data_IF_624071719934
#
_entry.id   IF_624071719934
#
_cell.length_a   1.000
_cell.length_b   1.000
_cell.length_c   1.000
_cell.angle_alpha   90.00
_cell.angle_beta   90.00
_cell.angle_gamma   90.00
#
_symmetry.space_group_name_H-M   'P 1'
#
loop_
_entity.id
_entity.type
_entity.pdbx_description
1 polymer ?
#
# COMPACT_ATOMS: atom_id res chain seq x y z
N UNK A 1 -18.35 38.09 19.56
CA UNK A 1 -16.94 38.89 19.08
C UNK A 1 -16.39 37.11 18.54
N UNK A 2 -16.12 37.28 17.20
CA UNK A 2 -14.97 36.16 16.64
C UNK A 2 -13.42 36.18 17.42
N UNK A 3 -13.51 35.23 17.93
CA UNK A 3 -12.35 34.62 18.69
C UNK A 3 -10.97 34.14 18.03
N UNK A 4 -9.83 35.34 18.49
CA UNK A 4 -8.40 35.03 17.69
C UNK A 4 -8.12 33.80 17.62
N UNK A 5 -8.83 32.97 18.28
CA UNK A 5 -8.41 31.78 18.41
C UNK A 5 -9.20 30.90 17.33
N UNK A 6 -10.33 31.39 16.56
CA UNK A 6 -11.33 30.77 15.84
C UNK A 6 -10.77 31.25 14.30
N UNK A 7 -10.28 32.20 14.15
CA UNK A 7 -9.48 32.46 12.71
C UNK A 7 -8.33 32.22 12.42
N UNK A 8 -7.85 31.47 13.69
CA UNK A 8 -6.10 31.24 13.83
C UNK A 8 -6.70 29.35 13.65
N UNK A 9 -7.68 28.75 14.06
CA UNK A 9 -8.04 27.65 13.42
C UNK A 9 -8.79 27.39 11.99
N UNK A 10 -9.30 27.97 11.82
CA UNK A 10 -9.64 28.56 10.38
C UNK A 10 -8.69 28.66 9.42
N UNK A 11 -7.73 29.81 9.18
CA UNK A 11 -6.73 29.54 8.82
C UNK A 11 -5.61 28.65 8.57
N UNK A 12 -5.38 27.73 9.74
CA UNK A 12 -4.71 26.57 9.90
C UNK A 12 -5.15 25.56 9.40
N UNK A 13 -6.60 24.69 10.12
CA UNK A 13 -7.27 24.27 8.68
C UNK A 13 -7.15 24.58 7.07
N UNK A 14 -7.68 25.55 7.00
CA UNK A 14 -7.40 25.82 5.57
C UNK A 14 -6.21 25.36 4.78
N UNK A 15 -5.38 25.76 5.60
CA UNK A 15 -3.77 24.93 4.96
C UNK A 15 -3.41 23.87 5.20
N UNK A 16 -3.92 22.78 5.97
CA UNK A 16 -3.80 21.72 6.46
C UNK A 16 -4.82 20.71 4.92
N UNK A 17 -6.14 21.26 4.55
CA UNK A 17 -6.90 21.15 3.55
C UNK A 17 -6.60 21.52 2.15
N UNK A 18 -5.55 22.64 2.25
CA UNK A 18 -5.37 22.82 0.93
C UNK A 18 -4.20 22.04 0.42
N UNK A 19 -3.46 21.79 1.50
CA UNK A 19 -1.85 20.93 1.26
C UNK A 19 -2.42 19.36 0.70
N UNK A 20 -3.66 18.69 1.43
CA UNK A 20 -4.16 17.32 0.93
C UNK A 20 -4.79 17.84 -0.64
N UNK A 21 -5.23 18.65 -0.80
CA UNK A 21 -6.24 18.75 -1.80
C UNK A 21 -4.68 19.41 -2.94
N UNK A 22 -4.25 19.65 -2.67
CA UNK A 22 -3.03 20.02 -3.74
C UNK A 22 -1.98 18.83 -3.72
N UNK A 23 -1.71 17.63 -3.30
CA UNK A 23 -1.25 16.85 -3.60
C UNK A 23 -2.74 15.72 -4.59
N UNK A 24 -3.49 15.91 -4.08
CA UNK A 24 -4.42 15.15 -4.71
C UNK A 24 -5.16 15.66 -6.49
N UNK A 25 -4.83 16.85 -6.34
CA UNK A 25 -5.04 17.85 -7.87
C UNK A 25 -3.97 17.51 -8.50
N UNK A 26 -2.54 17.64 -8.08
CA UNK A 26 -1.13 16.83 -8.76
C UNK A 26 -1.56 15.43 -9.12
N UNK A 27 -1.69 14.67 -8.58
CA UNK A 27 -1.71 13.57 -8.99
C UNK A 27 -2.51 13.16 -10.03
N UNK A 28 -3.98 13.87 -10.22
CA UNK A 28 -4.99 13.87 -11.35
C UNK A 28 -3.95 14.67 -12.42
N UNK A 29 -3.60 15.61 -12.40
CA UNK A 29 -2.92 16.31 -13.58
C UNK A 29 -1.99 15.50 -14.35
N UNK A 30 -1.17 14.58 -13.51
CA UNK A 30 0.44 14.09 -13.82
C UNK A 30 0.07 12.67 -14.58
N UNK A 31 -1.23 11.78 -13.45
CA UNK A 31 -1.78 10.29 -13.91
C UNK A 31 -2.76 9.91 -14.42
N UNK A 32 -3.89 10.55 -14.62
CA UNK A 32 -4.99 10.62 -14.86
C UNK A 32 -5.44 12.03 -15.64
N UNK A 33 -4.87 12.53 -16.50
CA UNK A 33 -5.53 13.27 -17.83
C UNK A 33 -6.65 13.14 -17.97
N UNK A 34 -7.91 14.12 -17.82
CA UNK A 34 -8.73 13.95 -18.51
C UNK A 34 -10.12 13.21 -17.83
N UNK A 35 -9.79 12.66 -16.68
CA UNK A 35 -11.00 11.73 -15.70
C UNK A 35 -11.65 12.84 -14.73
N UNK A 36 -12.67 13.15 -14.41
CA UNK A 36 -13.05 13.67 -13.42
C UNK A 36 -13.00 13.61 -12.59
N UNK A 37 -12.06 13.87 -11.42
CA UNK A 37 -12.32 13.03 -10.08
C UNK A 37 -12.76 13.55 -9.07
N UNK A 38 -13.43 13.04 -8.14
CA UNK A 38 -14.57 13.34 -6.92
C UNK A 38 -13.94 14.69 -6.13
N UNK A 39 -12.68 15.16 -6.16
CA UNK A 39 -12.48 15.97 -5.23
C UNK A 39 -11.20 16.70 -5.95
N UNK A 40 -10.95 17.92 -5.39
CA UNK A 40 -9.79 19.05 -5.74
C UNK A 40 -9.42 19.51 -4.71
N UNK A 41 -8.33 20.34 -5.07
CA UNK A 41 -7.94 21.79 -3.86
C UNK A 41 -9.17 22.60 -3.06
N UNK A 42 -9.90 22.98 -3.99
CA UNK A 42 -10.85 23.82 -3.31
C UNK A 42 -12.32 22.41 -2.58
N UNK A 43 -11.91 21.36 -3.07
CA UNK A 43 -13.05 20.36 -2.33
C UNK A 43 -12.86 19.78 -0.59
N UNK A 44 -10.97 20.15 -1.22
CA UNK A 44 -10.50 19.71 0.61
C UNK A 44 -10.56 20.53 1.29
N UNK A 45 -10.05 22.15 1.03
CA UNK A 45 -10.13 23.09 1.83
C UNK A 45 -11.38 22.88 2.78
N UNK A 46 -12.77 23.10 1.49
CA UNK A 46 -14.16 23.42 2.50
C UNK A 46 -14.41 21.96 3.20
N UNK A 47 -13.90 21.00 2.95
CA UNK A 47 -13.91 19.75 3.57
C UNK A 47 -13.40 19.89 5.06
N UNK A 48 -12.56 20.59 5.20
CA UNK A 48 -11.31 20.70 6.58
C UNK A 48 -11.93 21.91 6.95
N UNK A 49 -12.26 22.85 6.28
CA UNK A 49 -13.39 24.32 6.83
C UNK A 49 -14.35 23.38 7.67
N UNK A 50 -15.33 22.83 7.26
CA UNK A 50 -16.43 22.28 7.59
C UNK A 50 -16.28 21.55 8.53
N UNK A 51 -15.46 21.03 8.71
CA UNK A 51 -14.89 20.05 9.61
C UNK A 51 -14.50 20.71 11.40
N UNK A 52 -13.38 21.75 11.46
CA UNK A 52 -13.40 23.18 12.05
C UNK A 52 -14.43 23.46 12.63
N UNK A 53 -15.43 24.19 11.39
CA UNK A 53 -16.76 25.01 12.12
C UNK A 53 -17.81 24.06 12.79
N UNK A 54 -17.93 22.88 12.25
CA UNK A 54 -18.58 21.51 13.03
C UNK A 54 -18.04 21.16 14.14
N UNK A 55 -16.47 21.57 14.84
CA UNK A 55 -15.59 20.82 16.26
C UNK A 55 -16.03 22.50 16.55
N UNK A 56 -16.41 23.57 16.29
CA UNK A 56 -16.01 24.70 16.99
C UNK A 56 -17.73 24.98 17.48
N UNK A 57 -18.55 24.37 16.77
CA UNK A 57 -20.19 24.62 17.03
C UNK A 57 -20.69 23.58 18.40
N UNK A 58 -19.40 22.67 18.13
CA UNK A 58 -20.19 21.29 19.43
C UNK A 58 -19.68 21.94 20.52
N UNK A 59 -18.64 22.90 20.81
CA UNK A 59 -18.59 23.34 22.22
C UNK A 59 -19.89 24.32 22.34
N UNK A 60 -20.61 24.85 21.35
CA UNK A 60 -21.51 25.71 22.00
C UNK A 60 -22.70 25.08 22.19
N UNK A 61 -23.21 24.53 20.84
CA UNK A 61 -24.50 24.03 20.87
C UNK A 61 -24.62 23.07 21.35
N UNK A 62 -24.21 21.67 21.21
CA UNK A 62 -24.13 20.20 21.36
C UNK A 62 -23.53 19.39 20.75
N UNK A 63 -22.97 18.51 21.91
CA UNK A 63 -21.77 17.80 21.59
C UNK A 63 -21.89 16.65 20.37
N UNK A 64 -23.02 16.18 20.27
CA UNK A 64 -23.45 15.14 18.62
C UNK A 64 -23.57 16.17 17.37
N UNK A 65 -23.29 17.40 17.81
CA UNK A 65 -22.87 18.26 16.23
C UNK A 65 -21.78 17.90 15.33
N UNK A 66 -20.72 17.55 16.29
CA UNK A 66 -19.76 17.02 15.32
C UNK A 66 -20.06 15.80 14.33
N UNK A 67 -20.35 14.95 15.51
CA UNK A 67 -20.78 13.41 14.46
C UNK A 67 -22.06 13.27 13.60
N UNK A 68 -23.17 14.51 13.32
CA UNK A 68 -24.27 14.49 13.03
C UNK A 68 -23.33 15.24 11.28
N UNK A 69 -22.58 16.17 11.40
CA UNK A 69 -21.95 17.05 10.24
C UNK A 69 -20.84 15.66 9.66
N UNK A 70 -19.87 14.68 10.15
CA UNK A 70 -19.65 13.69 9.91
C UNK A 70 -20.16 12.86 8.95
N UNK A 71 -21.57 12.11 9.88
CA UNK A 71 -22.17 11.93 8.82
C UNK A 71 -23.16 12.54 7.99
N UNK A 72 -23.46 13.15 7.75
CA UNK A 72 -23.56 14.22 6.72
C UNK A 72 -22.67 14.26 5.84
N UNK A 73 -21.41 14.30 5.60
CA UNK A 73 -20.49 14.25 4.91
C UNK A 73 -19.89 13.24 4.47
N UNK A 74 -20.21 11.78 5.38
CA UNK A 74 -19.88 10.26 4.51
C UNK A 74 -21.03 10.03 3.98
N UNK A 75 -22.44 10.19 4.06
CA UNK A 75 -23.54 10.05 3.12
C UNK A 75 -23.85 10.98 2.11
N UNK A 76 -23.01 11.91 1.72
CA UNK A 76 -22.69 12.61 1.01
C UNK A 76 -22.00 12.25 0.02
N UNK A 77 -20.25 11.93 0.42
CA UNK A 77 -19.93 11.57 -0.41
C UNK A 77 -20.08 9.82 -0.60
N UNK A 78 -20.86 9.20 0.14
CA UNK A 78 -21.30 7.98 -0.24
C UNK A 78 -22.23 7.62 -1.31
N UNK A 79 -22.99 9.17 -1.62
CA UNK A 79 -24.14 9.03 -2.57
C UNK A 79 -23.22 9.49 -4.17
N UNK A 80 -22.48 10.54 -3.86
CA UNK A 80 -21.46 10.64 -5.01
C UNK A 80 -20.78 9.45 -5.15
N UNK A 81 -20.44 8.40 -4.73
CA UNK A 81 -19.73 7.97 -5.52
C UNK A 81 -20.57 6.56 -5.63
N UNK A 82 -21.84 6.55 -5.67
CA UNK A 82 -22.90 5.76 -6.01
C UNK A 82 -22.87 6.18 -7.30
N UNK A 83 -23.53 7.34 -7.39
CA UNK A 83 -23.72 7.81 -8.65
C UNK A 83 -22.85 7.84 -10.07
N UNK A 84 -21.58 7.81 -9.34
CA UNK A 84 -20.17 7.58 -10.10
C UNK A 84 -19.99 6.70 -10.92
N UNK A 85 -20.18 5.49 -9.91
CA UNK A 85 -19.82 4.36 -9.80
C UNK A 85 -20.59 3.47 -11.54
N UNK A 86 -21.91 4.13 -11.28
CA UNK A 86 -22.46 4.05 -13.44
C UNK A 86 -21.14 4.32 -14.46
N UNK A 87 -20.52 5.12 -14.25
CA UNK A 87 -19.89 5.31 -15.34
C UNK A 87 -17.83 5.15 -15.24
N UNK A 88 -17.42 4.79 -14.29
CA UNK A 88 -15.96 4.57 -14.27
C UNK A 88 -15.81 2.93 -13.79
N UNK A 89 -14.15 2.70 -14.28
CA UNK A 89 -14.29 0.97 -13.65
C UNK A 89 -13.07 1.11 -12.19
N UNK A 90 -12.73 2.93 -12.02
CA UNK A 90 -12.04 3.22 -10.48
C UNK A 90 -12.97 3.94 -10.14
N UNK A 91 -13.53 3.32 -8.76
CA UNK A 91 -14.67 4.09 -7.97
C UNK A 91 -13.85 4.96 -6.63
N UNK A 92 -13.18 6.09 -6.75
CA UNK A 92 -12.64 7.20 -5.92
C UNK A 92 -12.68 6.52 -4.52
N UNK A 93 -12.78 5.45 -4.01
CA UNK A 93 -13.15 4.71 -2.67
C UNK A 93 -11.93 5.91 -1.81
N UNK A 94 -10.69 5.86 -2.71
CA UNK A 94 -9.49 6.51 -1.47
C UNK A 94 -9.98 7.95 -0.95
N UNK A 95 -10.67 8.64 -2.08
CA UNK A 95 -10.62 9.76 -2.36
C UNK A 95 -11.98 10.27 -1.30
N UNK A 96 -12.29 8.98 -1.37
CA UNK A 96 -13.65 9.30 -0.16
C UNK A 96 -13.25 9.16 1.10
N UNK A 97 -12.66 8.13 1.28
CA UNK A 97 -11.92 7.81 3.15
C UNK A 97 -10.86 9.15 2.75
N UNK A 98 -10.03 9.64 2.56
CA UNK A 98 -9.11 11.10 2.50
C UNK A 98 -10.20 12.09 2.82
N UNK A 99 -11.52 12.33 2.17
CA UNK A 99 -12.14 13.19 2.45
C UNK A 99 -12.75 13.28 3.96
N UNK A 100 -12.93 11.96 4.67
CA UNK A 100 -13.69 11.75 5.86
C UNK A 100 -12.27 12.14 6.90
N UNK A 101 -11.11 12.03 6.50
CA UNK A 101 -10.00 11.92 7.25
C UNK A 101 -9.40 13.59 7.32
N UNK A 102 -9.83 14.47 6.05
CA UNK A 102 -9.47 16.09 5.56
C UNK A 102 -10.79 16.66 6.72
N UNK A 103 -11.82 15.97 6.80
CA UNK A 103 -12.65 16.33 8.13
C UNK A 103 -12.68 16.06 9.49
N UNK A 104 -11.50 15.60 9.63
CA UNK A 104 -11.78 14.84 10.96
C UNK A 104 -10.03 16.02 11.43
N UNK A 105 -9.08 15.58 10.68
CA UNK A 105 -8.44 17.08 10.57
C UNK A 105 -8.40 18.25 10.91
N UNK A 106 -9.77 18.77 10.52
CA UNK A 106 -10.36 20.40 10.49
C UNK A 106 -10.82 19.95 12.16
N UNK A 107 -11.57 19.18 12.26
CA UNK A 107 -11.99 18.84 13.56
C UNK A 107 -10.72 18.81 14.77
N UNK A 108 -9.93 17.93 14.71
CA UNK A 108 -8.54 18.30 15.50
C UNK A 108 -8.42 19.34 15.97
N UNK A 109 -7.88 20.84 14.79
CA UNK A 109 -7.65 21.86 15.07
C UNK A 109 -9.12 23.00 15.69
N UNK A 110 -9.97 22.88 15.69
CA UNK A 110 -11.01 23.00 16.32
C UNK A 110 -10.84 22.61 18.09
N UNK A 111 -10.39 21.24 18.00
CA UNK A 111 -10.38 20.98 19.85
C UNK A 111 -9.23 21.22 20.17
N UNK A 112 -7.64 22.55 19.44
CA UNK A 112 -6.42 23.11 19.72
C UNK A 112 -5.76 22.10 19.48
N UNK A 113 -5.82 20.79 19.08
CA UNK A 113 -4.99 19.59 18.61
C UNK A 113 -3.89 20.16 17.28
N UNK A 114 -3.36 21.46 16.96
CA UNK A 114 -2.59 21.87 15.87
C UNK A 114 -1.68 20.47 15.68
N UNK A 115 -0.74 20.54 16.57
CA UNK A 115 0.96 19.51 16.40
C UNK A 115 -0.06 17.92 15.68
N UNK A 116 -1.05 17.59 16.30
CA UNK A 116 -1.21 16.64 15.91
C UNK A 116 -2.22 16.37 14.27
N UNK A 117 -2.74 17.41 14.39
CA UNK A 117 -3.62 17.57 12.81
C UNK A 117 -2.63 17.69 11.97
N UNK A 118 -1.15 18.20 12.09
CA UNK A 118 -0.17 18.88 11.24
C UNK A 118 0.35 17.26 11.14
N UNK A 119 0.94 16.64 11.91
CA UNK A 119 1.61 15.24 12.09
C UNK A 119 0.35 13.96 10.72
N UNK A 120 -0.71 14.38 11.14
CA UNK A 120 -2.05 13.05 10.26
C UNK A 120 -1.83 13.71 9.23
N UNK A 121 -2.10 15.20 8.83
CA UNK A 121 -2.29 15.36 7.44
C UNK A 121 -0.80 15.44 6.59
N UNK A 122 0.33 15.50 7.27
CA UNK A 122 1.55 15.06 6.39
C UNK A 122 1.85 13.12 6.56
N UNK A 123 1.46 12.82 6.85
CA UNK A 123 1.83 11.44 7.02
C UNK A 123 0.35 10.91 5.86
N UNK A 124 -0.71 11.56 6.15
CA UNK A 124 -1.84 11.17 4.73
C UNK A 124 -0.92 11.97 3.59
N UNK A 125 -0.42 12.91 3.35
CA UNK A 125 0.19 13.53 2.28
C UNK A 125 1.23 12.37 1.59
N UNK A 126 1.76 12.06 2.72
CA UNK A 126 3.14 11.12 1.97
C UNK A 126 2.90 10.01 2.09
N UNK A 127 1.59 9.39 2.48
CA UNK A 127 1.03 7.42 1.72
C UNK A 127 0.51 7.66 0.30
N UNK A 128 -0.37 9.00 0.50
CA UNK A 128 -1.28 9.41 -0.52
C UNK A 128 -0.04 9.18 -1.84
N UNK A 129 1.13 10.16 -2.14
CA UNK A 129 2.78 10.48 -2.80
C UNK A 129 3.31 9.30 -3.26
N UNK A 130 3.11 8.09 -2.14
CA UNK A 130 3.62 7.01 -2.46
C UNK A 130 2.60 5.81 -3.69
N UNK A 131 1.29 6.45 -3.17
CA UNK A 131 0.57 5.19 -3.80
C UNK A 131 1.34 5.30 -5.42
N UNK A 132 0.98 6.31 -6.39
CA UNK A 132 1.77 6.13 -7.74
C UNK A 132 3.30 4.82 -7.93
N UNK A 133 4.01 5.02 -6.76
CA UNK A 133 5.16 4.35 -7.07
C UNK A 133 4.73 2.23 -6.09
N UNK A 134 3.44 2.73 -5.27
CA UNK A 134 3.37 1.15 -4.98
C UNK A 134 2.39 0.53 -6.26
N UNK A 135 1.71 1.30 -6.99
CA UNK A 135 0.58 1.13 -8.27
C UNK A 135 1.84 0.48 -9.03
N UNK A 136 2.74 1.28 -9.80
CA UNK A 136 4.20 0.83 -10.41
C UNK A 136 4.71 -0.33 -10.28
N UNK A 137 5.07 -0.69 -8.91
CA UNK A 137 5.83 -1.78 -8.25
C UNK A 137 4.67 -2.96 -8.66
N UNK A 138 3.93 -2.98 -8.05
CA UNK A 138 2.26 -4.15 -8.48
C UNK A 138 2.53 -4.17 -10.20
N UNK A 139 2.21 -3.13 -10.94
CA UNK A 139 1.78 -3.62 -12.36
C UNK A 139 3.80 -4.74 -12.93
N UNK A 140 4.64 -4.01 -12.19
CA UNK A 140 6.25 -5.47 -12.51
C UNK A 140 5.48 -6.42 -11.80
N UNK A 141 4.73 -6.86 -10.82
CA UNK A 141 4.26 -8.49 -10.75
C UNK A 141 3.91 -9.01 -11.87
N UNK A 142 4.13 -9.85 -12.53
CA UNK A 142 3.51 -11.14 -12.85
C UNK A 142 2.35 -11.58 -12.36
N UNK A 143 1.17 -12.25 -12.70
CA UNK A 143 0.68 -13.15 -12.34
C UNK A 143 1.50 -14.60 -11.50
N UNK A 144 2.70 -14.83 -12.64
CA UNK A 144 3.60 -15.83 -12.38
C UNK A 144 4.66 -15.80 -11.65
N UNK A 145 5.24 -14.29 -11.06
CA UNK A 145 5.86 -14.32 -9.77
C UNK A 145 4.96 -13.75 -8.61
N UNK A 146 3.94 -13.74 -8.50
CA UNK A 146 2.72 -13.67 -6.91
C UNK A 146 2.86 -15.39 -7.15
N UNK A 147 2.39 -16.45 -7.70
CA UNK A 147 2.63 -17.54 -7.80
C UNK A 147 3.76 -18.37 -7.43
N UNK A 148 4.68 -17.99 -7.89
CA UNK A 148 6.09 -18.41 -7.68
C UNK A 148 6.48 -18.13 -5.75
N UNK A 149 6.42 -16.60 -5.21
CA UNK A 149 6.49 -16.44 -4.40
C UNK A 149 5.61 -16.89 -3.54
N UNK A 150 4.63 -16.93 -3.74
CA UNK A 150 3.81 -17.58 -2.87
C UNK A 150 4.05 -19.62 -2.36
N UNK A 151 3.94 -19.93 -3.42
CA UNK A 151 4.34 -20.99 -3.53
C UNK A 151 5.86 -21.65 -2.58
N UNK A 152 6.85 -20.47 -3.05
CA UNK A 152 8.05 -20.72 -1.80
C UNK A 152 7.41 -20.63 -0.50
N UNK A 153 7.17 -19.13 -0.38
CA UNK A 153 6.23 -18.59 0.87
C UNK A 153 5.63 -19.82 1.50
N UNK A 154 5.00 -21.02 1.03
CA UNK A 154 3.93 -21.89 1.73
C UNK A 154 4.92 -22.96 2.00
N UNK A 155 5.97 -23.37 1.09
CA UNK A 155 6.42 -24.18 1.23
C UNK A 155 7.63 -24.18 3.04
N UNK A 156 8.07 -22.83 2.52
CA UNK A 156 9.35 -22.54 3.89
C UNK A 156 8.17 -22.09 5.18
N UNK A 157 7.51 -21.26 5.17
CA UNK A 157 6.34 -20.40 6.22
C UNK A 157 5.31 -21.24 6.88
N UNK A 158 5.06 -22.22 5.95
CA UNK A 158 3.79 -22.79 6.27
C UNK A 158 3.92 -24.63 6.59
N UNK A 159 4.77 -25.24 5.48
CA UNK A 159 4.66 -26.75 5.49
C UNK A 159 6.26 -26.97 6.31
N UNK A 160 7.44 -26.01 6.35
CA UNK A 160 8.73 -26.46 6.57
C UNK A 160 8.32 -26.67 8.38
N UNK A 161 7.69 -25.65 9.23
CA UNK A 161 7.25 -25.47 10.85
C UNK A 161 6.15 -26.63 11.00
N UNK A 162 5.32 -26.98 9.86
CA UNK A 162 4.16 -28.16 10.42
C UNK A 162 5.51 -29.36 10.35
N UNK A 163 6.55 -29.81 10.04
CA UNK A 163 7.14 -31.16 9.33
C UNK A 163 7.51 -31.84 10.74
N UNK A 164 7.54 -32.15 11.24
CA UNK A 164 7.86 -33.18 12.87
C UNK A 164 9.82 -33.18 12.91
N UNK A 165 10.32 -32.52 13.88
CA UNK A 165 11.71 -32.78 13.71
C UNK A 165 12.47 -34.04 14.35
N UNK A 166 11.32 -34.99 14.47
CA UNK A 166 11.58 -36.45 14.94
C UNK A 166 12.06 -37.69 13.46
N UNK A 167 13.32 -38.38 14.00
CA UNK A 167 14.07 -39.28 13.36
C UNK A 167 13.03 -40.71 12.99
N UNK A 168 12.21 -41.12 11.87
CA UNK A 168 11.02 -41.98 11.79
C UNK A 168 12.32 -43.02 10.75
N UNK A 169 11.64 -44.45 11.17
CA UNK A 169 12.33 -45.66 10.72
C UNK A 169 13.19 -46.38 11.35
N UNK A 170 13.84 -47.45 11.11
CA UNK A 170 14.69 -48.63 11.72
C UNK A 170 16.17 -48.10 11.75
N UNK A 171 16.33 -47.78 13.06
CA UNK A 171 17.73 -46.89 13.55
C UNK A 171 17.82 -45.68 13.31
N UNK A 172 16.74 -44.77 13.39
CA UNK A 172 16.41 -43.68 12.79
C UNK A 172 16.89 -42.82 11.70
N UNK A 173 17.41 -43.46 10.73
CA UNK A 173 18.04 -42.94 9.45
C UNK A 173 17.10 -41.73 8.57
N UNK A 174 15.43 -41.69 8.83
CA UNK A 174 15.06 -41.04 7.84
C UNK A 174 14.67 -39.39 9.05
N UNK A 175 15.36 -38.36 8.61
CA UNK A 175 14.30 -37.14 9.39
C UNK A 175 13.39 -35.87 8.40
N UNK A 176 12.18 -35.98 8.34
CA UNK A 176 11.65 -35.57 7.54
C UNK A 176 11.83 -33.93 7.33
N UNK A 177 11.85 -33.22 8.57
CA UNK A 177 12.17 -31.97 8.51
C UNK A 177 13.78 -31.47 7.68
N UNK A 178 14.76 -32.74 8.12
CA UNK A 178 15.91 -32.36 6.88
C UNK A 178 15.69 -32.51 5.64
N UNK A 179 14.84 -33.73 5.55
CA UNK A 179 14.41 -33.91 3.65
C UNK A 179 13.69 -32.96 3.83
N UNK A 180 12.63 -31.91 4.13
CA UNK A 180 12.19 -30.85 3.67
C UNK A 180 13.07 -29.53 3.29
N UNK A 181 14.06 -29.57 4.76
CA UNK A 181 15.10 -28.26 4.17
C UNK A 181 15.82 -28.63 2.63
N UNK A 182 15.66 -29.84 2.09
CA UNK A 182 16.78 -29.82 1.14
C UNK A 182 15.41 -29.21 -0.16
N UNK A 183 14.09 -29.79 0.31
CA UNK A 183 13.30 -29.41 -0.78
C UNK A 183 12.97 -27.05 -0.54
N UNK A 184 12.85 -26.74 0.41
CA UNK A 184 12.98 -25.63 1.06
C UNK A 184 14.68 -25.09 -0.20
N UNK A 185 16.01 -25.77 0.42
CA UNK A 185 16.78 -24.90 -0.54
C UNK A 185 16.75 -25.00 -2.04
N UNK A 186 16.15 -26.54 -2.58
CA UNK A 186 15.89 -26.23 -3.97
C UNK A 186 14.88 -25.46 -4.45
N UNK A 187 14.10 -25.04 -3.87
CA UNK A 187 13.48 -24.37 -4.37
C UNK A 187 13.31 -22.74 -3.92
N UNK A 188 14.21 -22.56 -3.30
CA UNK A 188 14.64 -21.51 -2.56
C UNK A 188 15.84 -20.80 -3.69
N UNK A 189 16.58 -22.17 -4.36
CA UNK A 189 17.56 -21.57 -5.19
C UNK A 189 16.60 -21.34 -6.89
N UNK A 190 15.79 -22.01 -6.85
CA UNK A 190 14.99 -22.23 -7.69
C UNK A 190 14.05 -20.46 -8.34
N UNK A 191 13.58 -20.03 -7.07
CA UNK A 191 13.11 -18.56 -6.75
C UNK A 191 13.74 -17.74 -7.20
N UNK A 192 14.89 -18.07 -6.52
CA UNK A 192 16.10 -16.96 -6.51
C UNK A 192 16.67 -16.67 -7.74
N UNK A 193 17.05 -17.93 -8.48
CA UNK A 193 17.27 -17.51 -10.25
C UNK A 193 16.01 -16.71 -10.64
N UNK A 194 14.47 -16.92 -10.40
CA UNK A 194 13.68 -16.51 -11.16
C UNK A 194 13.66 -15.28 -10.84
N UNK A 195 14.24 -14.62 -9.84
CA UNK A 195 14.03 -13.56 -9.37
C UNK A 195 15.19 -12.42 -9.84
N UNK A 196 16.78 -12.91 -9.96
CA UNK A 196 17.77 -12.69 -10.59
C UNK A 196 17.37 -12.78 -11.83
N UNK A 197 16.71 -13.13 -12.68
CA UNK A 197 16.36 -13.19 -14.33
C UNK A 197 15.63 -12.36 -14.49
N UNK A 198 14.33 -11.46 -13.87
CA UNK A 198 13.77 -11.01 -13.39
C UNK A 198 14.20 -9.29 -13.20
N UNK A 199 15.57 -9.40 -12.38
CA UNK A 199 16.01 -8.13 -11.82
C UNK A 199 17.22 -7.78 -12.65
N UNK A 200 17.87 -8.88 -13.43
CA UNK A 200 18.81 -8.13 -14.23
C UNK A 200 18.45 -8.16 -15.49
N UNK A 201 17.71 -9.12 -16.15
CA UNK A 201 17.49 -9.80 -17.41
C UNK A 201 17.78 -10.71 -17.88
N UNK A 202 16.80 -11.65 -19.24
CA UNK A 202 17.14 -12.30 -19.67
C UNK A 202 18.51 -12.80 -19.91
N UNK A 203 19.51 -11.74 -20.29
CA UNK A 203 21.08 -11.94 -20.47
C UNK A 203 21.92 -12.25 -19.29
N UNK A 204 21.95 -11.66 -17.90
CA UNK A 204 22.40 -11.76 -17.13
C UNK A 204 21.88 -12.96 -16.07
N UNK A 205 20.70 -12.71 -16.44
CA UNK A 205 20.08 -13.97 -15.50
C UNK A 205 20.38 -15.57 -15.56
N UNK A 206 20.18 -15.50 -16.52
CA UNK A 206 20.93 -16.97 -17.10
C UNK A 206 22.50 -17.88 -16.43
N UNK A 207 23.16 -16.74 -16.82
CA UNK A 207 24.73 -16.56 -16.05
C UNK A 207 25.02 -16.72 -14.79
N UNK A 208 24.07 -15.73 -14.11
CA UNK A 208 23.60 -15.65 -12.43
C UNK A 208 22.97 -17.08 -12.00
N UNK A 209 21.95 -17.46 -12.72
CA UNK A 209 21.06 -18.60 -12.29
C UNK A 209 22.01 -19.79 -12.05
N UNK A 210 22.81 -19.96 -13.16
CA UNK A 210 23.90 -20.74 -13.54
C UNK A 210 25.02 -21.06 -12.07
N UNK A 211 25.51 -19.67 -11.84
CA UNK A 211 26.38 -19.76 -10.77
C UNK A 211 25.50 -19.97 -9.73
N UNK A 212 24.85 -19.41 -9.15
CA UNK A 212 24.01 -19.52 -8.13
C UNK A 212 23.43 -21.10 -8.03
N UNK A 213 23.32 -21.25 -8.89
CA UNK A 213 22.44 -23.46 -9.19
C UNK A 213 24.01 -23.84 -8.84
N UNK A 214 25.26 -23.34 -9.34
CA UNK A 214 26.60 -24.07 -9.29
C UNK A 214 27.03 -23.96 -7.99
N UNK A 215 26.76 -23.28 -7.35
CA UNK A 215 27.02 -22.94 -6.32
C UNK A 215 26.32 -23.87 -4.44
N UNK A 216 25.02 -23.88 -5.09
CA UNK A 216 24.01 -25.18 -4.79
C UNK A 216 24.36 -26.43 -4.84
N UNK A 217 24.64 -26.98 -6.47
CA UNK A 217 24.96 -27.84 -6.46
C UNK A 217 26.12 -28.45 -7.81
N UNK A 218 27.28 -28.59 -7.63
CA UNK A 218 28.38 -28.59 -8.10
C UNK A 218 28.17 -29.97 -9.46
N UNK A 219 26.84 -30.58 -9.42
CA UNK A 219 26.07 -31.65 -10.35
C UNK A 219 25.46 -30.65 -11.91
N UNK A 220 24.54 -29.83 -11.29
CA UNK A 220 24.00 -28.92 -11.64
C UNK A 220 25.68 -27.51 -12.82
N UNK A 221 26.02 -27.46 -12.81
CA UNK A 221 26.75 -26.92 -13.58
C UNK A 221 27.67 -28.27 -14.61
N UNK A 222 27.65 -29.00 -14.26
CA UNK A 222 28.25 -30.02 -15.27
C UNK A 222 27.47 -30.25 -15.75
N UNK A 223 26.33 -30.59 -15.47
CA UNK A 223 25.29 -30.33 -16.80
C UNK A 223 24.92 -29.30 -17.79
N UNK A 224 25.02 -28.30 -16.97
CA UNK A 224 25.09 -27.09 -18.00
C UNK A 224 25.94 -27.04 -18.93
N UNK A 225 27.63 -26.58 -18.37
CA UNK A 225 28.32 -27.16 -19.23
C UNK A 225 28.37 -27.77 -20.43
N UNK A 226 28.09 -28.91 -20.04
CA UNK A 226 28.28 -29.95 -20.93
C UNK A 226 27.25 -29.93 -21.81
N UNK A 227 25.76 -29.03 -21.80
CA UNK A 227 24.79 -28.93 -23.06
C UNK A 227 25.46 -27.95 -23.89
N UNK A 228 26.25 -27.26 -23.29
CA UNK A 228 26.66 -25.90 -24.17
C UNK A 228 27.89 -26.41 -24.77
N UNK A 229 28.92 -26.79 -24.35
CA UNK A 229 30.06 -27.34 -25.46
C UNK A 229 29.45 -28.59 -26.24
N UNK A 230 28.25 -28.43 -26.56
CA UNK A 230 27.61 -29.81 -28.25
C UNK A 230 27.14 -28.67 -28.91
N UNK A 231 27.47 -27.25 -29.00
CA UNK A 231 27.46 -26.08 -29.92
C UNK A 231 28.51 -25.84 -30.54
#
# INVERSE_FOLDING_TARGET
MVTAELLKALLVSLCLGALIGLERQWEKETWHPGKHVLAGLRTFTFWSLLGTLCGYFTQIVHPFFFLAGFLAMAVWIAIFLFYKNRSSADPGYTTGAVGLLTYLIGGLVAYGQDKAALILTLTVVILLALKPYVHQVSRRFSKEDVRMALQFAAITGVILPLVPDEPWGPHGAFNPHSIWLMVVLVSGASFGGYVAVRLFGHKLGIALTGLIGGIASSTATTLAMSKESKA
#
